data_IF_400703847941
#
_entry.id   IF_400703847941
#
_cell.length_a   1.000
_cell.length_b   1.000
_cell.length_c   1.000
_cell.angle_alpha   90.00
_cell.angle_beta   90.00
_cell.angle_gamma   90.00
#
_symmetry.space_group_name_H-M   'P 1'
#
loop_
_entity.id
_entity.type
_entity.pdbx_description
1 polymer ?
#
# COMPACT_ATOMS: atom_id res chain seq x y z
N UNK A 1 -7.43 31.17 -7.50
CA UNK A 1 -7.48 30.61 -8.24
C UNK A 1 -7.56 29.17 -8.22
N UNK A 2 -8.75 28.39 -7.41
CA UNK A 2 -8.80 26.58 -7.49
C UNK A 2 -7.96 26.17 -8.62
N UNK A 3 -6.92 25.99 -8.58
CA UNK A 3 -6.18 25.05 -8.88
C UNK A 3 -7.46 23.34 -9.02
N UNK A 4 -7.94 23.24 -9.81
CA UNK A 4 -8.55 21.90 -9.87
C UNK A 4 -7.72 20.87 -10.00
N UNK A 5 -7.98 19.82 -9.06
CA UNK A 5 -7.10 18.79 -8.55
C UNK A 5 -7.60 18.14 -10.14
N UNK A 6 -6.10 17.62 -10.54
CA UNK A 6 -6.22 16.54 -11.92
C UNK A 6 -7.25 15.50 -11.74
N UNK A 7 -8.19 15.16 -12.55
CA UNK A 7 -9.26 13.86 -12.56
C UNK A 7 -8.41 12.40 -11.84
N UNK A 8 -8.65 11.82 -11.63
CA UNK A 8 -7.80 10.75 -10.78
C UNK A 8 -9.07 9.62 -11.51
N UNK A 9 -9.45 9.91 -12.59
CA UNK A 9 -10.23 8.65 -13.04
C UNK A 9 -9.52 7.51 -13.88
N UNK A 10 -8.01 7.88 -13.88
CA UNK A 10 -6.94 6.77 -14.67
C UNK A 10 -6.33 5.59 -13.35
N UNK A 11 -6.64 6.22 -12.15
CA UNK A 11 -6.00 5.82 -10.93
C UNK A 11 -6.95 4.44 -10.30
N UNK A 12 -6.88 3.11 -9.73
CA UNK A 12 -7.04 2.30 -9.55
C UNK A 12 -6.14 2.30 -8.04
N UNK A 13 -7.31 2.34 -6.88
CA UNK A 13 -6.89 1.93 -5.77
C UNK A 13 -7.31 0.27 -5.17
N UNK A 14 -6.47 -0.51 -4.68
CA UNK A 14 -6.13 -1.61 -4.38
C UNK A 14 -5.94 -1.77 -2.75
N UNK A 15 -7.09 -2.55 -2.26
CA UNK A 15 -7.57 -2.37 -1.16
C UNK A 15 -7.44 -3.96 -0.16
N UNK A 16 -6.36 -4.84 0.28
CA UNK A 16 -6.53 -5.93 0.18
C UNK A 16 -7.21 -5.62 1.84
N UNK A 17 -8.14 -6.76 1.48
CA UNK A 17 -8.91 -6.99 2.93
C UNK A 17 -8.86 -8.14 4.09
N UNK A 18 -8.78 -8.12 5.39
CA UNK A 18 -9.10 -9.26 5.76
C UNK A 18 -9.75 -8.90 7.01
N UNK A 19 -10.86 -9.42 7.69
CA UNK A 19 -11.32 -9.25 8.83
C UNK A 19 -11.26 -7.90 9.37
N UNK A 20 -11.96 -6.78 8.90
CA UNK A 20 -11.66 -5.55 8.90
C UNK A 20 -13.39 -4.73 8.87
N UNK A 21 -14.33 -5.26 9.20
CA UNK A 21 -15.53 -5.20 8.89
C UNK A 21 -15.71 -3.47 9.56
N UNK A 22 -14.83 -3.27 10.54
CA UNK A 22 -15.59 -1.91 11.49
C UNK A 22 -14.79 -0.92 10.37
N UNK A 23 -13.77 -0.57 9.82
CA UNK A 23 -13.34 0.50 9.27
C UNK A 23 -13.49 0.33 7.60
N UNK A 24 -13.67 -0.90 7.30
CA UNK A 24 -13.47 -0.89 5.49
C UNK A 24 -14.98 0.23 4.89
N UNK A 25 -15.74 -0.03 5.62
CA UNK A 25 -17.26 1.12 4.72
C UNK A 25 -16.38 2.51 4.72
N UNK A 26 -16.22 2.87 6.14
CA UNK A 26 -15.62 4.57 5.70
C UNK A 26 -14.80 4.57 5.18
N UNK A 27 -13.05 3.53 5.05
CA UNK A 27 -11.98 3.48 4.10
C UNK A 27 -12.71 3.83 2.34
N UNK A 28 -13.34 2.72 2.54
CA UNK A 28 -13.74 2.79 0.90
C UNK A 28 -14.64 4.21 0.29
N UNK A 29 -16.00 4.88 1.53
CA UNK A 29 -16.04 6.20 1.30
C UNK A 29 -15.58 7.31 1.38
N UNK A 30 -14.10 7.41 2.15
CA UNK A 30 -13.31 8.08 1.63
C UNK A 30 -12.62 8.42 0.70
N UNK A 31 -11.83 7.09 0.23
CA UNK A 31 -11.12 6.82 -1.04
C UNK A 31 -12.39 7.22 -2.30
N UNK A 32 -13.46 7.16 -2.44
CA UNK A 32 -14.32 7.25 -3.40
C UNK A 32 -15.05 8.57 -3.39
N UNK A 33 -14.12 9.60 -2.36
CA UNK A 33 -14.59 11.37 -3.25
C UNK A 33 -13.33 11.78 -3.73
N UNK A 34 -12.25 10.97 -3.85
CA UNK A 34 -11.27 11.47 -4.58
C UNK A 34 -10.77 10.41 -5.93
N UNK A 35 -11.27 8.97 -5.67
CA UNK A 35 -10.83 8.06 -6.88
C UNK A 35 -12.02 7.04 -6.78
N UNK A 36 -12.63 7.44 -8.29
CA UNK A 36 -13.77 6.73 -8.54
C UNK A 36 -13.69 5.00 -8.89
N UNK A 37 -12.24 4.53 -8.61
CA UNK A 37 -12.04 3.16 -9.11
C UNK A 37 -11.30 2.41 -7.76
N UNK A 38 -11.84 2.07 -6.94
CA UNK A 38 -12.11 1.38 -5.29
C UNK A 38 -12.22 -0.49 -5.94
N UNK A 39 -11.06 -0.62 -5.84
CA UNK A 39 -10.99 -2.66 -5.73
C UNK A 39 -10.75 -2.81 -4.07
N UNK A 40 -11.54 -3.98 -3.82
CA UNK A 40 -11.35 -4.22 -2.32
C UNK A 40 -11.22 -5.75 -3.06
N UNK A 41 -10.06 -6.52 -2.51
CA UNK A 41 -9.82 -8.09 -2.68
C UNK A 41 -10.04 -8.54 -1.04
N UNK A 42 -11.01 -9.21 -1.13
CA UNK A 42 -11.35 -9.74 0.20
C UNK A 42 -10.59 -11.21 0.23
N UNK A 43 -9.92 -11.22 1.50
CA UNK A 43 -8.67 -12.48 1.75
C UNK A 43 -9.37 -13.54 2.11
N UNK A 44 -10.35 -13.45 1.89
CA UNK A 44 -11.49 -15.14 2.95
C UNK A 44 -12.12 -14.38 4.19
N UNK A 45 -12.17 -13.27 4.24
CA UNK A 45 -12.88 -12.91 5.60
C UNK A 45 -14.57 -13.72 6.00
N UNK A 46 -14.16 -13.48 7.26
CA UNK A 46 -15.53 -14.07 8.25
C UNK A 46 -16.40 -12.99 8.66
N UNK A 47 -16.45 -11.59 8.95
CA UNK A 47 -16.97 -10.63 9.45
C UNK A 47 -17.83 -9.85 8.46
N UNK A 48 -17.87 -9.96 7.32
CA UNK A 48 -19.03 -9.51 6.56
C UNK A 48 -18.26 -7.93 5.93
N UNK A 49 -16.86 -8.00 6.13
CA UNK A 49 -16.02 -6.99 5.61
C UNK A 49 -16.55 -6.52 4.09
N UNK A 50 -16.40 -7.92 3.25
CA UNK A 50 -16.67 -7.73 2.12
C UNK A 50 -18.06 -6.48 1.47
N UNK A 51 -19.04 -7.42 2.31
CA UNK A 51 -20.58 -6.86 2.23
C UNK A 51 -20.27 -5.25 2.20
N UNK A 52 -19.92 -5.05 2.84
CA UNK A 52 -19.75 -3.68 3.59
C UNK A 52 -18.65 -2.49 2.77
N UNK A 53 -17.89 -3.51 1.97
CA UNK A 53 -17.31 -2.44 1.06
C UNK A 53 -17.75 -2.27 -0.35
N UNK A 54 -18.48 -3.46 -0.60
CA UNK A 54 -19.34 -3.22 -1.85
C UNK A 54 -20.69 -2.12 -1.63
N UNK A 55 -20.94 -2.15 -0.26
CA UNK A 55 -22.12 -0.98 -0.52
C UNK A 55 -21.50 0.14 0.21
N UNK A 56 -20.28 0.57 0.25
CA UNK A 56 -19.76 1.78 -0.06
C UNK A 56 -18.94 2.30 -1.23
N UNK A 57 -19.66 1.30 -2.15
CA UNK A 57 -19.08 1.34 -3.78
C UNK A 57 -17.77 0.69 -3.98
N UNK A 58 -17.14 0.23 -3.23
CA UNK A 58 -16.12 -0.93 -4.20
C UNK A 58 -16.67 -1.74 -5.29
N UNK A 59 -15.66 -1.87 -5.71
CA UNK A 59 -15.56 -3.39 -6.53
C UNK A 59 -14.95 -4.36 -5.63
N UNK A 60 -15.65 -5.53 -5.64
CA UNK A 60 -15.50 -6.13 -4.98
C UNK A 60 -14.51 -8.06 -5.28
N UNK A 61 -13.29 -8.23 -4.94
CA UNK A 61 -13.28 -9.10 -5.62
C UNK A 61 -12.78 -10.49 -4.41
N UNK A 62 -13.14 -11.60 -4.42
CA UNK A 62 -13.33 -12.80 -3.29
C UNK A 62 -12.56 -13.81 -3.36
N UNK A 63 -11.63 -14.14 -2.56
CA UNK A 63 -10.84 -15.39 -2.32
C UNK A 63 -11.50 -16.25 -1.49
N UNK A 64 -11.63 -17.31 -1.77
CA UNK A 64 -12.58 -17.96 -1.52
C UNK A 64 -11.73 -18.85 0.08
N UNK A 65 -10.80 -18.72 0.87
CA UNK A 65 -9.77 -18.62 1.66
C UNK A 65 -8.69 -17.82 2.05
N UNK A 66 -8.41 -18.24 2.95
CA UNK A 66 -7.04 -16.95 3.32
C UNK A 66 -5.70 -17.55 2.84
N UNK A 67 -5.55 -16.27 1.44
CA UNK A 67 -4.10 -16.78 0.68
C UNK A 67 -3.36 -15.74 1.40
N UNK A 68 -3.42 -14.51 1.77
CA UNK A 68 -2.53 -13.42 2.58
C UNK A 68 -2.42 -12.30 1.62
N UNK A 69 -2.08 -11.59 2.21
CA UNK A 69 -1.64 -9.73 1.60
C UNK A 69 -1.26 -9.99 0.28
N UNK A 70 -0.33 -10.33 0.08
CA UNK A 70 0.60 -10.52 -1.06
C UNK A 70 -0.59 -11.30 -2.14
N UNK A 71 -0.93 -12.02 -2.05
CA UNK A 71 -2.12 -12.54 -2.84
C UNK A 71 -3.13 -11.72 -2.86
N UNK A 72 -3.61 -11.29 -2.19
CA UNK A 72 -4.43 -9.98 -2.28
C UNK A 72 -4.43 -8.92 -3.06
N UNK A 73 -2.67 -8.59 -3.09
CA UNK A 73 -2.32 -7.72 -3.71
C UNK A 73 -2.46 -8.14 -5.28
N UNK A 74 -1.89 -8.94 -5.58
CA UNK A 74 -1.44 -9.45 -6.63
C UNK A 74 -2.72 -9.66 -7.48
N UNK A 75 -4.00 -10.16 -7.41
CA UNK A 75 -5.03 -10.38 -7.74
C UNK A 75 -5.81 -8.93 -7.98
N UNK A 76 -5.48 -8.13 -7.19
CA UNK A 76 -5.94 -6.60 -7.43
C UNK A 76 -5.27 -5.87 -7.93
N UNK A 77 -3.88 -6.57 -8.65
CA UNK A 77 -2.94 -5.55 -10.11
C UNK A 77 -3.79 -6.34 -11.01
N UNK A 78 -3.88 -8.00 -10.96
CA UNK A 78 -4.26 -8.22 -12.15
C UNK A 78 -5.78 -7.64 -12.34
N UNK A 79 -6.65 -7.67 -11.58
CA UNK A 79 -7.77 -7.00 -11.96
C UNK A 79 -7.72 -5.29 -12.38
N UNK A 80 -7.01 -4.57 -11.96
CA UNK A 80 -6.96 -3.58 -12.59
C UNK A 80 -5.97 -3.52 -13.43
N UNK A 81 -5.33 -4.14 -14.05
CA UNK A 81 -4.50 -4.62 -15.41
C UNK A 81 -6.11 -5.17 -16.57
N UNK A 82 -6.77 -5.33 -16.05
CA UNK A 82 -8.26 -5.58 -17.34
C UNK A 82 -8.77 -4.07 -17.66
N UNK A 83 -8.16 -3.30 -17.03
CA UNK A 83 -9.00 -2.34 -17.31
C UNK A 83 -8.13 -1.10 -18.11
N UNK A 84 -8.60 -0.81 -19.22
CA UNK A 84 -7.40 -0.31 -20.33
C UNK A 84 -7.50 1.05 -20.45
N UNK A 85 -7.90 1.77 -19.69
CA UNK A 85 -7.82 3.24 -19.06
C UNK A 85 -6.96 3.35 -17.85
N UNK A 86 -7.23 2.42 -17.02
CA UNK A 86 -6.06 2.33 -15.60
C UNK A 86 -4.41 2.76 -16.15
N UNK A 87 -4.11 4.00 -16.27
CA UNK A 87 -2.25 4.21 -15.51
C UNK A 87 -1.93 4.08 -14.46
N UNK A 88 -2.54 4.16 -12.94
CA UNK A 88 -2.17 4.15 -11.73
C UNK A 88 -2.59 2.80 -11.22
N UNK A 89 -1.97 2.30 -10.17
CA UNK A 89 -2.71 1.62 -9.06
C UNK A 89 -2.02 2.13 -7.94
N UNK A 90 -2.58 2.37 -6.84
CA UNK A 90 -2.22 2.43 -5.55
C UNK A 90 -2.54 1.46 -4.60
N UNK A 91 -1.52 0.70 -3.83
CA UNK A 91 -1.84 -0.24 -2.89
C UNK A 91 -2.33 0.71 -1.34
N UNK A 92 -3.52 0.22 -0.74
CA UNK A 92 -3.85 0.87 0.10
C UNK A 92 -4.40 0.17 1.24
N UNK A 93 -3.94 0.76 2.81
CA UNK A 93 -4.47 -0.45 3.28
C UNK A 93 -5.72 -0.73 4.25
N UNK A 94 -6.39 -1.47 4.84
CA UNK A 94 -7.78 -1.48 4.88
C UNK A 94 -8.04 -1.10 6.29
N UNK A 95 -7.06 -0.67 6.83
CA UNK A 95 -7.10 -0.10 8.58
C UNK A 95 -7.45 1.08 8.98
N UNK A 96 -7.62 2.09 7.71
CA UNK A 96 -8.50 3.62 8.00
C UNK A 96 -6.81 4.16 8.09
N UNK A 97 -5.32 3.92 8.20
CA UNK A 97 -4.32 4.66 8.56
C UNK A 97 -3.58 5.66 7.74
N UNK A 98 -4.00 5.60 6.57
CA UNK A 98 -3.40 5.62 5.38
C UNK A 98 -4.63 7.08 5.00
N UNK A 99 -4.41 8.26 4.78
CA UNK A 99 -4.46 9.43 4.08
C UNK A 99 -4.57 9.85 2.33
N UNK A 100 -6.02 10.08 1.85
CA UNK A 100 -6.60 10.64 0.69
C UNK A 100 -5.50 11.83 0.01
N UNK A 101 -5.31 12.64 0.88
CA UNK A 101 -4.23 13.40 0.66
C UNK A 101 -3.10 13.37 0.49
N UNK A 102 -2.30 12.12 1.04
CA UNK A 102 -1.52 11.74 0.66
C UNK A 102 -1.15 11.10 -0.79
N UNK A 103 -2.23 10.16 -0.98
CA UNK A 103 -2.25 9.92 -2.34
C UNK A 103 -1.89 10.51 -3.39
N UNK A 104 -2.97 11.78 -3.39
CA UNK A 104 -3.01 12.98 -4.26
C UNK A 104 -2.07 13.61 -4.66
N UNK A 105 -0.96 13.75 -3.28
CA UNK A 105 0.08 14.39 -3.46
C UNK A 105 1.96 13.31 -4.59
N UNK A 106 1.52 12.11 -3.98
CA UNK A 106 1.97 11.25 -4.45
C UNK A 106 1.81 11.22 -6.51
N UNK A 107 0.37 11.16 -6.26
CA UNK A 107 -0.25 10.97 -7.86
C UNK A 107 0.92 12.64 -8.71
N UNK A 108 0.44 13.64 -8.08
CA UNK A 108 0.85 15.29 -8.44
C UNK A 108 2.45 15.06 -8.61
N UNK A 109 3.03 14.26 -7.32
CA UNK A 109 4.65 14.19 -7.86
C UNK A 109 4.94 13.05 -8.86
N UNK A 110 4.11 12.03 -9.07
CA UNK A 110 4.82 11.62 -10.23
C UNK A 110 4.22 11.70 -11.36
N UNK A 111 3.31 12.42 -12.01
CA UNK A 111 3.10 13.17 -12.80
C UNK A 111 3.72 13.98 -13.59
N UNK A 112 4.69 15.00 -12.57
CA UNK A 112 5.28 16.01 -12.60
C UNK A 112 7.14 15.71 -12.72
N UNK A 113 7.31 14.61 -12.06
CA UNK A 113 8.48 14.18 -12.33
C UNK A 113 9.24 13.31 -13.41
N UNK A 114 8.09 12.66 -13.75
CA UNK A 114 7.53 11.49 -14.64
C UNK A 114 7.99 10.12 -13.74
N UNK A 115 7.47 10.08 -12.47
CA UNK A 115 8.29 8.75 -12.25
C UNK A 115 7.02 8.02 -12.36
N UNK A 116 7.63 6.49 -12.32
CA UNK A 116 7.34 5.17 -12.77
C UNK A 116 6.68 4.41 -11.33
N UNK A 117 7.21 5.13 -10.31
CA UNK A 117 6.77 4.43 -8.23
C UNK A 117 6.98 5.66 -7.71
N UNK A 118 6.10 5.97 -7.00
CA UNK A 118 6.12 6.54 -5.35
C UNK A 118 5.47 5.65 -4.39
N UNK A 119 6.99 5.84 -3.24
CA UNK A 119 6.56 5.20 -2.15
C UNK A 119 6.60 6.40 -1.00
N UNK A 120 5.64 5.93 -0.51
CA UNK A 120 5.21 6.37 0.70
C UNK A 120 6.51 6.30 2.07
N UNK A 121 6.20 7.31 2.06
CA UNK A 121 7.39 7.34 3.67
C UNK A 121 6.77 8.44 4.96
N UNK A 122 7.11 7.26 6.16
CA UNK A 122 7.16 7.95 7.46
C UNK A 122 7.69 8.97 7.80
N UNK A 123 8.97 8.76 7.35
CA UNK A 123 10.48 9.94 7.78
C UNK A 123 11.06 10.62 7.01
N UNK A 124 10.26 11.12 5.95
CA UNK A 124 10.66 12.69 5.20
C UNK A 124 10.31 13.30 5.76
N UNK A 125 9.22 13.36 6.96
CA UNK A 125 8.64 14.27 7.81
C UNK A 125 8.69 14.58 9.19
N UNK A 126 8.80 15.42 10.25
CA UNK A 126 8.67 15.22 11.58
C UNK A 126 7.59 14.79 12.12
N UNK A 127 7.13 14.53 11.49
CA UNK A 127 4.80 14.56 11.87
C UNK A 127 5.07 13.07 12.65
N UNK A 128 5.57 12.14 12.27
CA UNK A 128 5.49 10.62 12.29
C UNK A 128 6.92 10.09 12.83
N UNK A 129 7.09 10.72 14.85
CA UNK A 129 7.61 9.78 14.94
C UNK A 129 7.60 8.87 15.82
N UNK A 130 8.00 7.18 15.54
CA UNK A 130 8.13 5.96 16.33
C UNK A 130 9.17 6.18 17.22
N UNK A 131 9.25 5.51 18.51
CA UNK A 131 9.82 5.87 19.63
C UNK A 131 11.20 5.10 19.16
N UNK A 132 12.20 5.40 19.48
CA UNK A 132 13.57 5.76 19.63
C UNK A 132 13.83 4.15 19.07
N UNK A 133 13.57 3.09 19.70
CA UNK A 133 13.77 1.51 19.81
C UNK A 133 13.00 1.13 18.46
N UNK A 134 12.04 1.60 17.80
CA UNK A 134 10.96 1.35 17.05
C UNK A 134 11.57 1.57 15.72
N UNK A 135 12.20 2.94 15.86
CA UNK A 135 12.65 3.58 14.45
C UNK A 135 14.17 2.96 14.03
N UNK A 136 15.23 2.73 15.26
CA UNK A 136 16.30 1.76 15.02
C UNK A 136 16.16 0.77 14.62
N UNK A 137 15.44 -0.40 14.77
CA UNK A 137 14.97 -1.46 13.70
C UNK A 137 14.75 -1.38 12.73
N UNK A 138 13.37 -0.45 12.19
CA UNK A 138 12.95 0.10 11.04
C UNK A 138 14.28 0.46 10.07
N UNK A 139 15.36 1.28 10.75
CA UNK A 139 16.70 1.69 10.03
C UNK A 139 17.35 0.68 9.35
N UNK A 140 17.33 -0.37 10.38
CA UNK A 140 18.15 -1.10 10.26
C UNK A 140 17.42 -2.29 8.94
N UNK A 141 16.62 -2.87 9.11
CA UNK A 141 15.56 -2.96 7.92
C UNK A 141 15.73 -2.27 6.47
N UNK A 142 15.13 -1.29 6.62
CA UNK A 142 15.77 -0.46 5.60
C UNK A 142 17.05 -0.39 4.72
N UNK A 143 17.88 -0.25 5.85
CA UNK A 143 19.41 -0.80 4.96
C UNK A 143 19.51 -1.88 4.68
N UNK A 144 19.35 -3.32 5.47
CA UNK A 144 19.72 -4.34 4.62
C UNK A 144 18.41 -4.25 3.55
N UNK A 145 17.07 -3.33 3.37
CA UNK A 145 16.51 -3.85 2.14
C UNK A 145 17.00 -2.94 1.06
N UNK A 146 17.87 -2.19 1.34
CA UNK A 146 18.66 -1.44 0.40
C UNK A 146 19.46 -1.73 -0.21
N UNK A 147 20.11 -2.52 0.87
CA UNK A 147 21.93 -3.06 0.34
C UNK A 147 21.25 -4.28 -0.59
N UNK A 148 20.04 -4.88 -0.71
CA UNK A 148 19.59 -6.50 -1.25
C UNK A 148 19.16 -6.33 -2.66
N UNK A 149 18.43 -4.88 -2.97
CA UNK A 149 17.66 -4.35 -3.60
C UNK A 149 17.98 -3.38 -4.55
N UNK A 150 19.04 -3.17 -3.88
CA UNK A 150 19.71 -1.75 -4.47
C UNK A 150 19.01 -0.21 -5.07
N UNK A 151 17.67 -0.20 -4.15
CA UNK A 151 17.06 0.76 -3.96
C UNK A 151 17.64 2.19 -2.72
N UNK A 152 17.28 3.23 -2.76
CA UNK A 152 18.17 4.01 -1.69
C UNK A 152 16.44 4.79 -1.18
N UNK A 153 15.19 3.93 -0.34
CA UNK A 153 14.61 4.31 0.48
C UNK A 153 14.96 4.60 1.71
N UNK A 154 14.06 5.34 2.41
CA UNK A 154 13.73 6.01 4.06
C UNK A 154 12.66 4.76 4.43
N UNK A 155 11.84 4.08 3.38
CA UNK A 155 11.10 3.36 4.47
C UNK A 155 10.26 2.29 3.49
N UNK A 156 11.17 1.48 3.46
CA UNK A 156 10.79 0.39 2.52
C UNK A 156 8.90 -0.21 2.96
N UNK A 157 9.15 -0.60 3.94
CA UNK A 157 7.76 -1.13 4.93
C UNK A 157 6.44 -0.54 4.63
N UNK A 158 6.34 0.57 4.11
CA UNK A 158 5.08 1.33 4.05
C UNK A 158 4.38 0.73 3.13
N UNK A 159 2.80 0.19 3.20
CA UNK A 159 1.97 -0.56 2.10
C UNK A 159 1.45 0.97 1.48
N UNK A 160 1.70 1.79 1.57
CA UNK A 160 1.43 3.08 0.56
C UNK A 160 2.21 2.80 -0.75
N UNK A 161 1.90 2.79 -2.20
CA UNK A 161 2.54 3.10 -3.03
C UNK A 161 1.80 3.45 -4.35
N UNK A 162 2.21 4.20 -4.64
CA UNK A 162 1.78 4.64 -6.13
C UNK A 162 2.73 4.09 -7.64
N UNK A 163 2.07 2.55 -8.59
CA UNK A 163 2.77 2.33 -9.59
C UNK A 163 2.44 2.32 -11.42
N UNK A 164 3.14 2.71 -11.72
CA UNK A 164 2.49 3.03 -13.23
C UNK A 164 2.20 1.69 -13.72
N UNK A 165 1.05 2.05 -14.88
CA UNK A 165 0.71 0.67 -15.60
C UNK A 165 1.97 -0.66 -15.85
N UNK A 166 2.94 0.13 -16.82
CA UNK A 166 3.75 -0.60 -17.01
C UNK A 166 5.17 -0.98 -15.68
N UNK A 167 5.01 -0.57 -14.95
CA UNK A 167 5.89 -1.41 -13.58
C UNK A 167 4.53 -2.46 -12.83
N UNK A 168 3.40 -2.42 -12.69
CA UNK A 168 2.74 -3.21 -12.78
C UNK A 168 2.57 -4.43 -13.48
N UNK A 169 2.96 -4.33 -14.95
CA UNK A 169 2.55 -4.95 -15.81
C UNK A 169 3.85 -6.60 -15.75
N UNK A 170 4.64 -5.94 -15.07
CA UNK A 170 5.45 -6.37 -14.62
C UNK A 170 6.54 -7.00 -13.22
N UNK A 171 5.61 -6.61 -12.36
CA UNK A 171 5.39 -7.38 -11.02
C UNK A 171 4.79 -8.43 -10.83
N UNK A 172 5.14 -9.58 -10.10
CA UNK A 172 4.60 -11.09 -9.94
C UNK A 172 4.41 -11.37 -8.28
N UNK A 173 3.72 -11.02 -7.38
CA UNK A 173 3.62 -10.93 -6.25
C UNK A 173 3.92 -13.03 -5.92
N UNK A 174 4.81 -13.52 -5.28
CA UNK A 174 4.53 -15.00 -5.02
C UNK A 174 4.85 -15.02 -3.91
N UNK A 175 5.38 -14.16 -2.69
CA UNK A 175 5.23 -14.06 -1.26
C UNK A 175 4.05 -14.00 -0.59
N UNK A 176 2.89 -14.49 -0.33
CA UNK A 176 1.76 -14.57 0.10
C UNK A 176 1.60 -13.42 1.09
N UNK A 177 2.09 -13.81 2.31
CA UNK A 177 2.15 -12.80 3.62
C UNK A 177 3.20 -12.05 3.96
N UNK A 178 4.13 -11.60 5.06
CA UNK A 178 4.67 -10.41 5.23
C UNK A 178 5.75 -10.01 4.42
N UNK A 179 6.51 -11.23 3.92
CA UNK A 179 7.55 -10.93 2.80
C UNK A 179 7.09 -10.18 1.12
N UNK A 180 6.11 -10.31 1.15
CA UNK A 180 5.58 -9.40 -0.43
C UNK A 180 6.26 -7.93 -0.29
N UNK A 181 6.24 -7.55 1.15
CA UNK A 181 6.38 -5.92 0.87
C UNK A 181 7.78 -5.94 0.14
N UNK A 182 8.89 -6.51 1.07
CA UNK A 182 10.26 -6.60 0.54
C UNK A 182 10.46 -7.36 -0.73
N UNK A 183 9.70 -7.83 -1.74
CA UNK A 183 9.89 -8.55 -2.27
C UNK A 183 9.23 -7.70 -3.62
N UNK A 184 8.35 -6.57 -3.31
CA UNK A 184 7.71 -5.86 -4.47
C UNK A 184 8.78 -4.67 -4.37
N UNK A 185 9.51 -4.73 -3.59
CA UNK A 185 10.95 -3.60 -3.37
C UNK A 185 11.87 -4.23 -4.35
N UNK A 186 12.30 -5.21 -4.01
CA UNK A 186 13.42 -5.96 -4.94
C UNK A 186 12.84 -6.14 -6.04
N UNK A 187 11.60 -6.33 -6.57
CA UNK A 187 11.47 -6.48 -8.17
C UNK A 187 11.51 -4.87 -8.39
N UNK A 188 10.67 -4.19 -8.13
CA UNK A 188 10.72 -2.64 -8.59
C UNK A 188 12.20 -2.00 -8.35
N UNK A 189 13.77 -2.98 -7.64
CA UNK A 189 14.45 -2.17 -8.15
C UNK A 189 15.58 -2.60 -8.96
N UNK A 190 15.07 -4.05 -9.04
CA UNK A 190 15.68 -4.80 -10.65
C UNK A 190 15.00 -3.86 -11.79
N UNK A 191 14.11 -3.61 -11.94
CA UNK A 191 12.96 -3.03 -13.03
C UNK A 191 14.02 -1.68 -13.44
N UNK A 192 14.44 -0.90 -12.59
CA UNK A 192 15.65 0.37 -12.75
C UNK A 192 14.68 1.48 -13.70
N UNK A 193 12.92 1.37 -13.05
CA UNK A 193 12.58 2.64 -13.49
C UNK A 193 12.71 4.04 -12.21
N UNK A 194 12.57 4.90 -12.77
CA UNK A 194 12.35 6.30 -12.27
C UNK A 194 11.25 5.72 -10.99
N UNK A 195 12.09 6.14 -9.66
CA UNK A 195 10.94 6.18 -8.67
C UNK A 195 11.30 7.56 -7.71
N UNK A 196 10.94 7.91 -6.53
CA UNK A 196 10.89 8.83 -5.52
C UNK A 196 10.17 8.08 -4.00
N UNK A 197 10.04 8.87 -2.96
CA UNK A 197 9.48 8.89 -2.24
C UNK A 197 8.43 10.27 -1.81
N UNK A 198 7.39 10.03 -1.22
CA UNK A 198 6.38 10.90 -0.62
C UNK A 198 6.21 11.03 0.61
N UNK A 199 6.26 12.00 1.56
CA UNK A 199 5.89 11.97 3.14
C UNK A 199 4.16 11.52 3.05
N UNK A 200 4.50 10.79 4.06
CA UNK A 200 2.83 10.16 4.58
C UNK A 200 2.38 10.24 5.85
N UNK A 201 1.49 10.44 6.12
CA UNK A 201 0.79 10.60 7.76
C UNK A 201 0.04 9.27 7.89
N UNK A 202 0.57 8.73 8.86
CA UNK A 202 -0.42 7.78 9.34
C UNK A 202 -1.14 8.17 10.58
N UNK A 203 -2.54 7.84 10.53
CA UNK A 203 -3.35 8.39 11.46
C UNK A 203 -3.32 7.04 12.37
N UNK A 204 -3.07 6.84 13.60
CA UNK A 204 -2.75 6.07 14.77
C UNK A 204 -4.41 6.09 15.48
N UNK A 205 -5.60 5.57 14.81
CA UNK A 205 -7.18 5.18 15.44
C UNK A 205 -6.98 4.85 16.30
N UNK A 206 -7.90 4.61 17.21
CA UNK A 206 -8.06 4.00 18.67
C UNK A 206 -7.65 2.21 18.21
N UNK A 207 -8.88 2.13 16.97
CA UNK A 207 -9.01 0.49 16.35
C UNK A 207 -8.01 0.02 15.99
N UNK A 208 -6.67 1.08 15.30
CA UNK A 208 -5.44 0.64 15.31
C UNK A 208 -4.65 0.84 16.33
N UNK A 209 -4.88 1.04 17.66
CA UNK A 209 -4.20 0.76 18.46
C UNK A 209 -4.39 -0.49 19.51
N UNK A 210 -5.74 -0.91 19.05
CA UNK A 210 -6.57 -1.82 19.97
C UNK A 210 -5.85 -3.28 19.45
N UNK A 211 -5.75 -3.11 17.70
CA UNK A 211 -4.96 -4.25 17.05
C UNK A 211 -3.80 -4.46 17.57
N UNK A 212 -2.94 -3.57 17.57
CA UNK A 212 -1.34 -3.69 18.48
C UNK A 212 -0.75 -4.06 17.28
N UNK A 213 0.01 -3.17 16.78
CA UNK A 213 1.53 -4.09 16.07
C UNK A 213 2.06 -3.88 16.93
N UNK A 214 2.56 -5.34 17.94
CA UNK A 214 3.13 -5.52 19.08
C UNK A 214 4.89 -5.36 18.19
N UNK A 215 5.48 -5.31 19.37
CA UNK A 215 7.27 -4.76 18.79
C UNK A 215 7.37 -6.74 18.58
N UNK A 216 6.75 -7.13 18.45
CA UNK A 216 7.15 -8.74 18.39
C UNK A 216 7.36 -8.97 16.75
N UNK A 217 5.91 -8.41 16.17
CA UNK A 217 5.46 -8.35 14.52
C UNK A 217 6.86 -7.79 14.01
N UNK A 218 7.62 -6.59 14.90
CA UNK A 218 8.69 -6.07 13.31
C UNK A 218 9.84 -6.92 13.84
N UNK A 219 10.25 -7.84 15.20
CA UNK A 219 10.97 -8.53 14.98
C UNK A 219 10.72 -10.08 14.78
N UNK A 220 9.64 -10.26 14.00
CA UNK A 220 9.08 -11.49 13.32
C UNK A 220 9.89 -11.23 11.73
N UNK A 221 9.50 -9.83 11.21
CA UNK A 221 9.97 -9.50 9.86
C UNK A 221 11.35 -9.58 9.41
N UNK A 222 12.12 -9.12 10.81
CA UNK A 222 13.43 -9.07 10.68
C UNK A 222 13.73 -10.36 10.56
N UNK A 223 13.15 -11.68 11.55
CA UNK A 223 13.87 -12.91 11.52
C UNK A 223 13.46 -13.52 10.05
N UNK A 224 11.90 -12.89 9.48
CA UNK A 224 11.58 -13.64 8.35
C UNK A 224 12.98 -13.52 7.24
N UNK A 225 13.29 -12.11 6.98
CA UNK A 225 14.17 -11.10 6.31
C UNK A 225 15.67 -11.78 6.55
N UNK A 226 15.69 -12.51 7.55
CA UNK A 226 17.02 -13.16 7.93
C UNK A 226 17.33 -14.85 7.46
N UNK A 227 16.06 -15.45 7.24
CA UNK A 227 16.48 -16.78 7.04
C UNK A 227 16.07 -17.20 5.94
N UNK A 228 16.35 -16.17 4.79
CA UNK A 228 15.90 -16.63 3.26
C UNK A 228 17.67 -17.05 2.75
#
# INVERSE_FOLDING_TARGET
>A
MNASTPPADDVCLVIPLFNEAQVIGDVVRGARRAFPHVVVVDDGSSDGGAALAAAAGATVVQHPVNLGQGAALQTGFEYSLSMPWMRWVVTFDADGQHQIEDVLAMLEMARSQDLAVVFGSRFLDDLTTPGLAKRIVLRLAVGYTNLTTGTKLTDAHNGLRLLRRDVVERLDITQNRMAHASELVAQIGDLKVPYGESPVHILYTDYSKSKGQSLWNSVNILVELMFR
#
